data_IF_590661402669
#
_entry.id   IF_590661402669
#
_cell.length_a   1.000
_cell.length_b   1.000
_cell.length_c   1.000
_cell.angle_alpha   90.00
_cell.angle_beta   90.00
_cell.angle_gamma   90.00
#
_symmetry.space_group_name_H-M   'P 1'
#
loop_
_entity.id
_entity.type
_entity.pdbx_description
1 polymer ?
#
# COMPACT_ATOMS: atom_id res chain seq x y z
N UNK A 1 23.14 -5.48 2.79
CA UNK A 1 21.60 -6.12 2.81
C UNK A 1 20.85 -5.32 1.42
N UNK A 2 21.16 -3.88 1.38
CA UNK A 2 20.59 -2.73 0.07
C UNK A 2 21.22 -3.43 -0.79
N UNK A 3 22.66 -3.71 -1.59
CA UNK A 3 22.41 -4.01 -2.60
C UNK A 3 22.06 -5.51 -3.28
N UNK A 4 21.81 -6.22 -2.00
CA UNK A 4 20.67 -7.45 -2.31
C UNK A 4 19.66 -7.15 -2.59
N UNK A 5 19.19 -6.41 -1.97
CA UNK A 5 17.32 -5.96 -2.04
C UNK A 5 17.54 -5.48 -3.38
N UNK A 6 18.26 -4.71 -3.60
CA UNK A 6 17.79 -4.38 -5.15
C UNK A 6 18.63 -5.30 -6.40
N UNK A 7 19.38 -6.31 -5.93
CA UNK A 7 19.79 -7.15 -6.83
C UNK A 7 18.26 -8.27 -6.97
N UNK A 8 17.82 -8.49 -5.88
CA UNK A 8 16.31 -9.43 -6.42
C UNK A 8 15.34 -8.82 -6.65
N UNK A 9 14.96 -7.66 -6.33
CA UNK A 9 14.10 -6.73 -6.90
C UNK A 9 14.24 -6.76 -8.58
N UNK A 10 15.52 -6.42 -9.05
CA UNK A 10 15.87 -6.10 -10.32
C UNK A 10 15.22 -7.71 -10.92
N UNK A 11 16.23 -8.77 -10.46
CA UNK A 11 15.98 -10.00 -10.68
C UNK A 11 14.01 -10.31 -10.77
N UNK A 12 13.26 -10.37 -9.37
CA UNK A 12 11.85 -10.79 -9.72
C UNK A 12 11.33 -9.57 -10.79
N UNK A 13 11.52 -8.49 -10.89
CA UNK A 13 11.31 -7.85 -11.85
C UNK A 13 11.54 -8.44 -13.42
N UNK A 14 12.43 -8.62 -13.67
CA UNK A 14 13.07 -10.05 -15.00
C UNK A 14 12.24 -10.86 -14.90
N UNK A 15 12.63 -11.67 -13.77
CA UNK A 15 10.96 -12.83 -13.87
C UNK A 15 9.65 -12.62 -13.93
N UNK A 16 9.21 -11.29 -13.86
CA UNK A 16 7.65 -10.84 -13.88
C UNK A 16 7.33 -10.72 -15.61
N UNK A 17 8.40 -10.55 -16.32
CA UNK A 17 8.25 -9.97 -17.49
C UNK A 17 8.36 -11.27 -18.43
N UNK A 18 9.09 -12.69 -17.56
CA UNK A 18 9.18 -13.66 -18.88
C UNK A 18 7.73 -14.35 -18.16
N UNK A 19 6.65 -13.84 -17.44
CA UNK A 19 5.57 -14.46 -17.09
C UNK A 19 5.09 -15.50 -18.27
N UNK A 20 4.52 -16.37 -18.56
CA UNK A 20 3.68 -17.04 -19.93
C UNK A 20 2.65 -16.74 -19.18
N UNK A 21 1.80 -17.28 -20.57
CA UNK A 21 0.50 -16.77 -20.23
C UNK A 21 -0.41 -18.50 -20.18
N UNK A 22 0.56 -19.65 -19.93
CA UNK A 22 0.21 -21.32 -19.95
C UNK A 22 0.20 -21.34 -18.34
N UNK A 23 0.62 -20.45 -17.51
CA UNK A 23 0.65 -20.55 -15.97
C UNK A 23 -0.74 -20.02 -15.44
N UNK A 24 -1.42 -19.64 -16.35
CA UNK A 24 -2.41 -18.66 -15.73
C UNK A 24 -2.53 -17.40 -14.36
N UNK A 25 -1.18 -16.84 -14.71
CA UNK A 25 -0.35 -15.92 -13.73
C UNK A 25 -0.26 -16.15 -12.66
N UNK A 26 -0.70 -17.45 -12.43
CA UNK A 26 0.49 -17.88 -10.91
C UNK A 26 1.86 -17.69 -11.00
N UNK A 27 2.50 -17.64 -11.75
CA UNK A 27 3.64 -17.37 -12.38
C UNK A 27 4.32 -15.86 -11.87
N UNK A 28 3.91 -15.14 -12.55
CA UNK A 28 3.54 -13.36 -12.46
C UNK A 28 3.00 -13.13 -10.87
N UNK A 29 2.46 -13.75 -10.02
CA UNK A 29 1.89 -14.18 -8.26
C UNK A 29 3.17 -14.19 -7.58
N UNK A 30 3.95 -15.30 -8.19
CA UNK A 30 5.40 -15.89 -7.61
C UNK A 30 6.33 -15.21 -8.07
N UNK A 31 7.08 -14.39 -8.99
CA UNK A 31 7.63 -13.64 -9.51
C UNK A 31 7.75 -12.18 -8.59
N UNK A 32 6.25 -11.59 -8.31
CA UNK A 32 5.97 -10.47 -7.75
C UNK A 32 6.86 -10.62 -6.20
N UNK A 33 6.17 -12.04 -5.22
CA UNK A 33 6.43 -12.06 -4.02
C UNK A 33 8.26 -11.85 -4.09
N UNK A 34 9.21 -12.67 -4.60
CA UNK A 34 10.37 -12.44 -4.54
C UNK A 34 10.78 -10.62 -5.53
N UNK A 35 9.84 -10.13 -6.17
CA UNK A 35 10.20 -8.58 -6.51
C UNK A 35 10.17 -8.01 -5.19
N UNK A 36 9.15 -8.25 -4.33
CA UNK A 36 8.15 -7.36 -2.93
C UNK A 36 9.39 -7.98 -1.92
N UNK A 37 10.15 -9.50 -1.99
CA UNK A 37 11.18 -9.27 -0.95
C UNK A 37 12.90 -8.32 -0.86
N UNK A 38 12.90 -8.22 -2.42
CA UNK A 38 14.05 -7.36 -2.77
C UNK A 38 13.11 -5.56 -2.20
N UNK A 39 12.04 -5.42 -2.59
CA UNK A 39 12.27 -4.03 -2.42
C UNK A 39 11.58 -3.85 -1.19
N UNK A 40 11.74 -4.54 -0.24
CA UNK A 40 11.72 -4.64 0.91
C UNK A 40 12.95 -4.25 1.84
N UNK A 41 13.59 -5.34 1.63
CA UNK A 41 15.05 -5.15 1.69
C UNK A 41 15.52 -3.99 1.03
N UNK A 42 15.50 -3.41 0.55
CA UNK A 42 15.63 -2.03 0.35
C UNK A 42 15.38 -1.11 0.14
N UNK A 43 13.89 -1.11 0.92
CA UNK A 43 13.64 0.41 1.31
C UNK A 43 13.63 0.24 3.10
N UNK A 44 13.51 -0.99 3.63
CA UNK A 44 13.91 -1.02 4.88
C UNK A 44 15.47 -0.09 5.54
N UNK A 45 16.61 -0.77 4.47
CA UNK A 45 18.34 -0.60 4.88
C UNK A 45 18.25 0.99 4.30
N UNK A 46 17.26 1.83 3.42
CA UNK A 46 17.39 2.64 2.63
C UNK A 46 17.64 4.12 4.01
N UNK A 47 16.66 4.11 4.75
CA UNK A 47 16.81 4.99 5.71
C UNK A 47 17.33 4.74 6.74
N UNK A 48 17.94 3.40 6.95
CA UNK A 48 19.16 2.98 8.33
C UNK A 48 20.23 3.34 7.69
N UNK A 49 20.51 3.14 6.28
CA UNK A 49 21.98 4.04 6.12
C UNK A 49 21.92 5.05 6.28
N UNK A 50 20.90 6.09 5.83
CA UNK A 50 21.14 7.01 5.97
C UNK A 50 21.05 7.82 6.88
N UNK A 51 20.35 7.16 8.24
CA UNK A 51 20.80 7.37 9.55
C UNK A 51 22.22 7.07 10.03
N UNK A 52 22.60 6.13 9.56
CA UNK A 52 23.72 5.69 10.15
C UNK A 52 25.21 6.73 9.76
N UNK A 53 24.84 7.28 8.81
CA UNK A 53 26.03 8.41 7.79
C UNK A 53 25.68 9.31 7.79
N UNK A 54 24.70 9.86 8.31
CA UNK A 54 24.41 11.05 8.32
C UNK A 54 23.78 12.03 9.47
N UNK A 55 23.59 11.00 10.85
CA UNK A 55 23.17 11.36 12.06
C UNK A 55 24.41 12.22 12.79
N UNK A 56 25.88 12.02 12.73
CA UNK A 56 26.61 12.69 13.27
C UNK A 56 26.91 14.08 12.49
N UNK A 57 26.62 13.95 11.31
CA UNK A 57 26.58 15.69 10.65
C UNK A 57 25.25 16.67 10.87
N UNK A 58 24.33 16.35 11.45
CA UNK A 58 22.77 17.05 11.86
C UNK A 58 22.28 16.77 10.50
N UNK A 59 22.17 16.29 9.77
CA UNK A 59 21.85 16.25 7.95
C UNK A 59 20.69 15.09 7.91
N UNK A 60 20.21 14.28 8.81
CA UNK A 60 18.88 13.05 8.53
C UNK A 60 18.09 13.99 7.94
N UNK A 61 17.49 14.66 8.43
CA UNK A 61 16.52 15.41 7.64
C UNK A 61 16.28 16.09 6.35
N UNK A 62 17.39 16.55 6.20
CA UNK A 62 17.40 16.59 4.93
C UNK A 62 17.61 15.86 4.02
N UNK A 63 18.28 14.96 4.11
CA UNK A 63 18.81 13.59 3.55
C UNK A 63 17.71 12.64 3.19
N UNK A 64 16.91 12.85 4.39
CA UNK A 64 15.50 11.89 4.60
C UNK A 64 14.72 12.16 3.69
N UNK A 65 14.86 13.92 3.41
CA UNK A 65 13.54 14.63 2.23
C UNK A 65 14.06 14.28 0.89
N UNK A 66 15.32 14.10 1.03
CA UNK A 66 16.01 13.89 -0.55
C UNK A 66 15.17 12.27 -1.04
N UNK A 67 15.17 11.90 -0.23
CA UNK A 67 14.55 9.96 -0.25
C UNK A 67 13.67 10.08 -0.60
N UNK A 68 12.98 11.13 0.09
CA UNK A 68 10.99 11.30 0.08
C UNK A 68 10.67 12.27 -1.48
N UNK A 69 11.86 13.03 -1.80
CA UNK A 69 11.74 13.29 -3.10
C UNK A 69 11.42 12.47 -4.58
N UNK A 70 12.50 11.32 -4.39
CA UNK A 70 12.58 10.41 -5.16
C UNK A 70 11.34 9.11 -4.99
N UNK A 71 11.30 9.22 -3.91
CA UNK A 71 9.99 8.09 -3.63
C UNK A 71 8.83 8.25 -4.44
N UNK A 72 8.46 9.84 -4.00
CA UNK A 72 7.29 11.09 -4.34
C UNK A 72 7.48 11.15 -6.22
N UNK A 73 8.29 11.29 -6.73
CA UNK A 73 9.02 11.42 -7.90
C UNK A 73 8.40 9.68 -8.69
N UNK A 74 8.75 8.47 -7.83
CA UNK A 74 8.64 7.44 -8.17
C UNK A 74 6.96 7.17 -8.48
N UNK A 75 6.00 7.72 -7.53
CA UNK A 75 4.91 7.71 -7.38
C UNK A 75 3.86 8.56 -8.94
N UNK A 76 4.30 9.78 -8.97
CA UNK A 76 4.29 10.50 -10.04
C UNK A 76 4.29 9.89 -11.73
N UNK A 77 5.77 8.69 -11.54
CA UNK A 77 6.42 8.33 -12.76
C UNK A 77 5.78 7.45 -13.31
N UNK A 78 5.12 6.35 -11.88
CA UNK A 78 4.35 5.23 -11.98
C UNK A 78 3.33 5.44 -13.04
N UNK A 79 2.12 5.96 -12.72
CA UNK A 79 0.75 5.34 -13.93
C UNK A 79 1.78 6.47 -15.04
N UNK A 80 2.49 7.40 -15.62
CA UNK A 80 2.37 8.09 -16.46
C UNK A 80 3.56 6.80 -17.31
N UNK A 81 4.07 6.05 -16.82
CA UNK A 81 5.37 5.32 -17.92
C UNK A 81 4.55 4.14 -17.76
N UNK A 82 3.72 3.51 -16.95
CA UNK A 82 2.70 2.46 -16.89
C UNK A 82 1.51 2.89 -18.13
N UNK A 83 0.90 4.03 -18.14
CA UNK A 83 0.15 3.90 -19.59
C UNK A 83 1.02 4.51 -20.27
N UNK A 84 2.21 4.65 -20.84
CA UNK A 84 2.92 5.25 -22.08
C UNK A 84 2.79 3.25 -22.34
N UNK A 85 3.63 2.41 -21.73
CA UNK A 85 3.80 1.51 -21.69
C UNK A 85 3.04 0.24 -22.11
N UNK A 86 2.04 0.56 -21.51
CA UNK A 86 0.61 -0.38 -21.77
C UNK A 86 -0.09 -0.63 -23.11
N UNK A 87 0.37 0.29 -23.59
CA UNK A 87 0.36 0.62 -25.77
C UNK A 87 0.96 -0.28 -26.42
N UNK A 88 2.49 -0.50 -25.75
CA UNK A 88 2.72 -2.16 -26.75
C UNK A 88 2.62 -2.89 -25.88
N UNK A 89 2.80 -3.25 -24.15
CA UNK A 89 2.68 -4.48 -23.95
C UNK A 89 2.46 -3.72 -22.28
N UNK A 90 2.11 -4.82 -21.21
CA UNK A 90 1.60 -4.94 -19.69
C UNK A 90 3.38 -4.70 -19.35
N UNK A 91 3.97 -6.23 -20.23
CA UNK A 91 5.12 -6.58 -19.52
C UNK A 91 6.17 -5.18 -19.26
N UNK A 92 6.43 -3.87 -20.38
CA UNK A 92 6.96 -3.29 -20.48
C UNK A 92 7.41 -2.80 -18.45
N UNK A 93 6.00 -2.25 -18.43
CA UNK A 93 6.15 -2.01 -16.93
C UNK A 93 6.95 -2.49 -16.14
N UNK A 94 7.66 -3.85 -16.49
CA UNK A 94 8.55 -4.15 -15.66
C UNK A 94 9.87 -4.22 -15.92
N UNK A 95 9.95 -3.97 -17.32
CA UNK A 95 11.32 -4.04 -18.17
C UNK A 95 11.76 -2.78 -17.54
N UNK A 96 11.25 -1.99 -17.61
CA UNK A 96 11.95 0.03 -17.36
C UNK A 96 12.39 -0.33 -15.98
N UNK A 97 11.68 -1.67 -14.79
CA UNK A 97 12.60 -1.36 -13.87
C UNK A 97 14.12 -1.56 -13.58
N UNK A 98 14.38 -2.72 -14.64
CA UNK A 98 15.77 -3.59 -14.91
C UNK A 98 16.86 -2.40 -14.89
N UNK A 99 16.90 -1.29 -15.99
CA UNK A 99 18.20 -0.72 -16.22
C UNK A 99 18.53 0.43 -14.61
N UNK A 100 16.98 0.68 -13.78
CA UNK A 100 17.46 1.56 -12.46
C UNK A 100 17.92 0.74 -11.47
N UNK A 101 17.54 -0.31 -11.47
CA UNK A 101 18.00 -1.82 -10.89
C UNK A 101 19.23 -2.21 -11.09
N UNK A 102 19.76 -2.31 -12.08
CA UNK A 102 20.90 -2.31 -12.45
C UNK A 102 21.85 -1.59 -12.07
N UNK A 103 21.87 -0.17 -12.58
CA UNK A 103 22.12 1.04 -11.87
C UNK A 103 22.66 1.32 -10.90
N UNK A 104 21.85 1.21 -10.04
CA UNK A 104 20.87 1.47 -8.87
C UNK A 104 22.51 0.30 -8.00
N UNK A 105 22.22 -1.20 -8.46
CA UNK A 105 23.27 -2.27 -7.82
C UNK A 105 24.52 -1.41 -8.26
N UNK A 106 24.79 -1.21 -9.16
CA UNK A 106 26.26 -1.01 -9.35
C UNK A 106 26.25 -0.05 -8.91
N UNK A 107 25.74 1.28 -8.49
CA UNK A 107 26.19 2.28 -7.79
C UNK A 107 26.45 2.12 -6.36
N UNK A 108 25.52 1.40 -5.54
CA UNK A 108 25.12 0.79 -4.64
C UNK A 108 26.21 0.35 -4.17
N UNK A 109 27.46 -0.76 -4.75
CA UNK A 109 28.37 -1.35 -4.94
C UNK A 109 29.38 -0.97 -4.80
N UNK A 110 29.10 0.07 -5.33
CA UNK A 110 30.97 1.59 -5.56
C UNK A 110 30.54 2.23 -4.51
N UNK A 111 29.41 2.56 -3.85
CA UNK A 111 29.45 4.06 -3.15
C UNK A 111 29.17 3.40 -1.56
N UNK A 112 28.18 2.56 -1.30
CA UNK A 112 27.97 1.87 -0.50
C UNK A 112 28.81 0.97 0.13
N UNK A 113 29.70 1.36 0.65
CA UNK A 113 30.78 0.48 1.83
C UNK A 113 30.40 0.33 3.10
N UNK A 114 30.04 -0.62 3.55
CA UNK A 114 29.71 -0.92 4.96
C UNK A 114 30.61 -0.38 5.95
N UNK A 115 30.84 0.51 7.12
CA UNK A 115 31.40 0.57 7.97
C UNK A 115 31.50 -0.58 9.05
N UNK A 116 32.46 -1.26 8.92
CA UNK A 116 32.48 -2.19 10.14
C UNK A 116 32.14 -1.63 11.23
N UNK A 117 31.15 -0.87 11.98
CA UNK A 117 31.06 -1.25 13.23
C UNK A 117 30.72 -2.38 14.12
N UNK A 118 32.13 -3.02 14.34
CA UNK A 118 31.98 -4.50 15.25
C UNK A 118 30.94 -4.33 16.80
N UNK A 119 29.13 -3.92 16.10
CA UNK A 119 28.54 -3.92 17.00
C UNK A 119 27.86 -5.90 17.73
N UNK A 120 28.11 -5.92 18.54
CA UNK A 120 28.00 -7.28 18.97
C UNK A 120 26.17 -7.41 18.54
N UNK A 121 26.02 -8.17 17.63
CA UNK A 121 24.62 -8.48 16.96
C UNK A 121 24.09 -9.42 17.65
N UNK A 122 23.05 -9.08 18.38
CA UNK A 122 22.43 -9.56 19.44
C UNK A 122 21.97 -11.15 18.30
N UNK A 123 21.50 -12.49 18.96
CA UNK A 123 21.24 -13.32 18.45
C UNK A 123 19.31 -13.00 17.47
N UNK A 124 19.03 -13.22 16.78
CA UNK A 124 17.64 -12.99 15.75
C UNK A 124 16.76 -13.94 17.07
N UNK A 125 15.41 -13.20 16.79
CA UNK A 125 14.59 -14.16 17.24
C UNK A 125 13.51 -14.38 16.62
N UNK A 126 14.02 -15.51 15.57
CA UNK A 126 13.63 -16.28 14.17
C UNK A 126 11.86 -16.65 14.57
N UNK A 127 11.82 -17.16 15.58
CA UNK A 127 10.51 -17.79 16.38
C UNK A 127 9.50 -16.52 16.71
N UNK A 128 10.09 -15.47 17.18
CA UNK A 128 8.83 -14.36 17.20
C UNK A 128 8.52 -13.74 16.11
N UNK A 129 9.59 -13.73 15.09
CA UNK A 129 9.46 -13.20 14.06
C UNK A 129 8.55 -14.21 13.12
N UNK A 130 8.60 -15.37 12.81
CA UNK A 130 8.21 -16.07 12.08
C UNK A 130 6.63 -16.18 12.52
N UNK A 131 6.24 -16.45 13.78
CA UNK A 131 4.93 -16.30 14.53
C UNK A 131 4.31 -15.12 14.59
N UNK A 132 4.57 -14.00 14.38
CA UNK A 132 4.26 -12.21 14.50
C UNK A 132 4.02 -12.60 12.68
N UNK A 133 5.02 -12.82 12.02
CA UNK A 133 4.87 -12.86 10.19
C UNK A 133 3.99 -13.85 9.93
N UNK A 134 3.75 -15.24 10.42
CA UNK A 134 2.47 -15.79 9.72
C UNK A 134 1.48 -15.57 10.68
N UNK A 135 0.85 -14.63 11.32
CA UNK A 135 -0.13 -13.92 11.88
C UNK A 135 -1.08 -12.76 11.42
N UNK A 136 0.64 -12.07 11.04
CA UNK A 136 -0.05 -10.93 9.82
C UNK A 136 -0.30 -11.09 8.79
N UNK A 137 0.17 -12.16 8.20
CA UNK A 137 -0.32 -12.80 6.70
C UNK A 137 -1.78 -13.58 6.54
N UNK A 138 -1.65 -14.50 7.86
CA UNK A 138 -3.34 -14.84 8.09
C UNK A 138 -4.56 -13.95 8.43
N UNK A 139 -3.81 -12.83 9.06
CA UNK A 139 -5.10 -11.65 9.38
C UNK A 139 -5.41 -11.15 7.95
N UNK A 140 -4.47 -10.91 7.33
CA UNK A 140 -4.45 -10.36 5.49
C UNK A 140 -5.68 -11.16 4.90
N UNK A 141 -4.85 -12.54 4.68
CA UNK A 141 -5.84 -13.51 4.51
C UNK A 141 -7.68 -13.78 4.65
N UNK A 142 -7.35 -13.53 5.77
CA UNK A 142 -8.95 -13.50 6.26
C UNK A 142 -9.39 -12.00 6.08
N UNK A 143 -8.62 -11.72 6.08
CA UNK A 143 -9.91 -9.96 5.91
C UNK A 143 -9.78 -9.85 4.58
N UNK A 144 -9.24 -10.00 3.69
CA UNK A 144 -9.69 -10.47 1.84
C UNK A 144 -10.84 -11.43 1.68
N UNK A 145 -10.45 -12.87 2.30
CA UNK A 145 -11.65 -14.13 1.94
C UNK A 145 -12.85 -13.86 3.17
N UNK A 146 -12.57 -12.72 3.86
CA UNK A 146 -14.27 -12.09 4.40
C UNK A 146 -14.93 -11.50 3.60
N UNK A 147 -14.15 -10.34 3.13
CA UNK A 147 -14.29 -9.48 2.12
C UNK A 147 -15.09 -10.03 0.87
N UNK A 148 -13.99 -10.57 0.22
CA UNK A 148 -14.25 -11.31 -1.33
C UNK A 148 -14.41 -12.91 -0.74
N UNK A 149 -15.85 -13.24 -0.52
CA UNK A 149 -16.11 -14.56 -1.02
C UNK A 149 -15.52 -15.36 -1.53
N UNK A 150 -15.73 -16.83 -1.80
CA UNK A 150 -14.96 -17.27 -2.83
C UNK A 150 -15.42 -18.76 -2.53
N UNK A 151 -15.96 -19.63 -3.40
CA UNK A 151 -16.48 -20.82 -3.37
C UNK A 151 -15.39 -21.74 -2.37
N UNK A 152 -14.08 -21.55 -2.75
CA UNK A 152 -13.61 -22.83 -2.42
C UNK A 152 -12.59 -22.02 -0.67
N UNK A 153 -12.69 -20.87 -0.01
CA UNK A 153 -12.08 -20.57 0.56
C UNK A 153 -13.38 -19.66 1.54
N UNK A 154 -14.39 -19.45 1.23
CA UNK A 154 -15.02 -18.71 2.11
C UNK A 154 -16.48 -19.29 3.04
N UNK A 155 -15.65 -21.06 3.04
CA UNK A 155 -16.79 -21.90 4.00
C UNK A 155 -16.16 -20.92 5.52
N UNK A 156 -17.48 -21.12 6.34
CA UNK A 156 -17.21 -20.51 7.54
C UNK A 156 -16.09 -21.51 8.53
N UNK A 157 -15.81 -22.70 8.33
CA UNK A 157 -15.37 -23.76 8.97
C UNK A 157 -13.89 -23.25 8.70
N UNK A 158 -13.41 -22.81 7.36
CA UNK A 158 -12.29 -22.62 6.79
C UNK A 158 -11.46 -20.98 7.67
N UNK A 159 -12.58 -20.92 7.30
CA UNK A 159 -12.08 -18.65 8.14
C UNK A 159 -11.99 -19.00 9.19
N UNK A 160 -12.81 -19.53 10.00
CA UNK A 160 -12.63 -19.97 11.77
C UNK A 160 -11.34 -21.31 12.01
N UNK A 161 -10.89 -21.54 11.35
CA UNK A 161 -9.66 -22.68 11.36
C UNK A 161 -8.58 -21.78 11.11
N UNK A 162 -8.79 -20.57 10.09
CA UNK A 162 -7.55 -19.89 10.05
C UNK A 162 -7.24 -18.45 10.93
N UNK A 163 -8.74 -18.20 11.66
CA UNK A 163 -9.01 -17.42 12.54
C UNK A 163 -8.08 -17.62 14.21
N UNK A 164 -8.48 -19.48 14.14
CA UNK A 164 -7.87 -20.17 15.55
C UNK A 164 -6.45 -20.13 15.34
N UNK A 165 -5.84 -19.84 13.88
CA UNK A 165 -4.24 -20.78 14.11
C UNK A 165 -3.64 -19.00 13.54
N UNK A 166 -4.47 -18.25 13.36
CA UNK A 166 -4.09 -17.06 13.55
C UNK A 166 -3.49 -16.26 15.16
N UNK A 167 -4.65 -16.68 15.61
CA UNK A 167 -5.05 -16.50 17.05
C UNK A 167 -3.99 -17.58 17.85
N UNK A 168 -3.65 -18.41 17.91
CA UNK A 168 -2.71 -19.59 18.49
C UNK A 168 -1.28 -18.66 18.21
N UNK A 169 -0.65 -18.21 16.60
CA UNK A 169 0.14 -17.76 16.46
C UNK A 169 0.90 -16.42 16.83
N UNK A 170 -0.48 -15.66 17.58
CA UNK A 170 -0.20 -14.81 17.93
C UNK A 170 -0.15 -14.37 19.45
N UNK A 171 -0.40 -15.68 20.11
CA UNK A 171 -0.35 -16.19 21.45
C UNK A 171 1.07 -16.50 21.64
N UNK A 172 1.28 -17.29 20.59
CA UNK A 172 2.74 -18.17 20.81
C UNK A 172 3.99 -16.46 20.57
N UNK A 173 3.62 -15.43 19.45
CA UNK A 173 3.90 -14.38 19.47
C UNK A 173 4.47 -14.11 20.97
N UNK A 174 3.20 -13.42 21.71
CA UNK A 174 3.10 -13.05 22.77
C UNK A 174 3.90 -13.17 24.26
N UNK A 175 3.89 -14.85 23.93
CA UNK A 175 4.93 -15.63 25.42
C UNK A 175 6.19 -15.45 25.11
N UNK A 176 6.54 -15.77 23.50
CA UNK A 176 7.87 -15.82 22.82
C UNK A 176 8.91 -13.93 23.36
N UNK A 177 7.72 -12.79 23.71
CA UNK A 177 8.31 -12.29 23.81
C UNK A 177 8.10 -11.53 24.84
N UNK A 178 6.97 -12.10 26.03
CA UNK A 178 7.04 -12.09 27.15
C UNK A 178 8.53 -12.46 27.94
N UNK A 179 8.75 -13.83 27.58
CA UNK A 179 9.81 -14.80 28.16
C UNK A 179 11.16 -14.00 27.74
N UNK A 180 11.45 -13.53 26.08
CA UNK A 180 12.71 -12.67 25.88
C UNK A 180 12.64 -11.52 26.70
N UNK A 181 11.94 -10.63 26.90
CA UNK A 181 11.79 -9.54 27.80
C UNK A 181 11.64 -9.75 29.31
N UNK A 182 11.33 -10.74 30.05
CA UNK A 182 11.31 -10.98 31.10
C UNK A 182 12.51 -12.00 32.08
N UNK A 183 13.70 -11.91 31.17
CA UNK A 183 14.96 -12.91 31.47
C UNK A 183 14.76 -14.01 31.89
N UNK A 184 13.86 -15.14 31.62
CA UNK A 184 13.95 -15.97 31.76
C UNK A 184 14.07 -17.28 31.34
N UNK A 185 14.40 -16.47 29.98
CA UNK A 185 15.13 -17.44 28.90
C UNK A 185 16.64 -17.52 29.26
N UNK A 186 17.37 -18.74 28.85
CA UNK A 186 18.69 -18.78 29.46
C UNK A 186 19.71 -17.85 28.63
N UNK A 187 19.61 -16.99 27.55
CA UNK A 187 20.07 -16.45 26.96
C UNK A 187 19.94 -15.17 26.91
N UNK A 188 20.59 -13.92 27.48
CA UNK A 188 20.34 -12.44 27.51
C UNK A 188 20.72 -11.93 26.24
N UNK A 189 20.86 -12.76 25.35
CA UNK A 189 21.39 -12.33 23.75
C UNK A 189 20.70 -12.10 22.67
N UNK A 190 19.36 -12.07 23.27
CA UNK A 190 18.39 -12.06 22.39
C UNK A 190 17.43 -10.43 22.86
N UNK A 191 17.49 -9.71 21.43
CA UNK A 191 16.93 -8.46 21.51
C UNK A 191 15.41 -8.41 21.46
N UNK A 192 14.00 -8.21 21.93
CA UNK A 192 13.26 -8.17 21.58
C UNK A 192 12.67 -7.50 20.36
N UNK A 193 11.99 -8.16 19.55
CA UNK A 193 11.39 -8.11 17.98
C UNK A 193 10.89 -6.94 18.30
N UNK A 194 10.16 -6.49 18.91
CA UNK A 194 8.80 -5.22 19.06
C UNK A 194 8.92 -4.69 20.25
N UNK A 195 8.99 -3.51 20.75
CA UNK A 195 8.85 -2.65 21.88
C UNK A 195 7.50 -2.27 22.43
N UNK A 196 6.91 -3.02 23.34
CA UNK A 196 5.17 -3.08 23.50
C UNK A 196 4.97 -1.88 24.09
N UNK A 197 5.72 -0.94 24.83
CA UNK A 197 5.58 0.04 25.61
C UNK A 197 5.11 1.23 24.68
N UNK A 198 5.86 1.28 23.20
CA UNK A 198 5.30 2.01 22.01
C UNK A 198 3.68 2.14 22.22
N UNK A 199 2.95 0.82 22.05
CA UNK A 199 1.67 1.02 22.24
C UNK A 199 0.78 1.30 23.18
N UNK A 200 1.66 1.36 24.30
CA UNK A 200 0.95 2.14 25.58
C UNK A 200 1.10 3.63 25.36
N UNK A 201 1.78 4.15 24.30
CA UNK A 201 1.37 5.65 24.10
C UNK A 201 0.47 6.23 23.54
N UNK A 202 -0.49 6.68 23.68
CA UNK A 202 -1.88 7.36 22.43
C UNK A 202 -1.74 8.09 21.95
N UNK A 203 -0.74 8.73 21.47
CA UNK A 203 -0.21 9.43 20.61
C UNK A 203 0.02 8.62 19.26
N UNK A 204 1.37 7.79 19.48
CA UNK A 204 1.83 6.70 18.74
C UNK A 204 0.63 5.72 18.27
N UNK A 205 -0.32 5.29 18.84
CA UNK A 205 -1.59 4.46 18.68
C UNK A 205 -2.18 5.31 17.39
N UNK A 206 -2.58 6.41 17.71
CA UNK A 206 -3.57 7.03 17.11
C UNK A 206 -2.69 7.75 15.72
N UNK A 207 -1.19 8.02 15.82
CA UNK A 207 -0.78 8.45 14.95
C UNK A 207 -0.61 7.19 13.49
N UNK A 208 -0.55 5.95 14.09
CA UNK A 208 -0.42 4.61 13.37
C UNK A 208 -1.61 3.97 12.72
N UNK A 209 -2.61 4.16 13.46
CA UNK A 209 -3.88 3.71 13.10
C UNK A 209 -4.22 4.78 12.46
N UNK A 210 -4.79 6.15 12.54
CA UNK A 210 -5.49 7.49 11.55
C UNK A 210 -4.66 7.26 10.82
N UNK A 211 -3.12 7.48 10.47
CA UNK A 211 -2.30 7.66 9.52
C UNK A 211 -2.22 6.38 8.08
N UNK A 212 -2.12 5.27 9.20
CA UNK A 212 -2.36 3.82 8.14
C UNK A 212 -3.86 3.94 7.08
N UNK A 213 -5.23 4.29 7.76
CA UNK A 213 -6.62 4.76 7.54
C UNK A 213 -6.21 5.36 6.49
N UNK A 214 -6.27 6.61 6.84
CA UNK A 214 -6.09 8.01 5.91
C UNK A 214 -4.91 7.15 4.42
N UNK A 215 -4.24 7.34 5.01
CA UNK A 215 -3.19 6.59 3.60
C UNK A 215 -3.57 5.45 2.98
N UNK A 216 -4.55 4.60 3.40
CA UNK A 216 -5.36 3.67 2.59
C UNK A 216 -6.54 4.39 1.51
N UNK A 217 -7.01 5.48 2.06
CA UNK A 217 -8.26 6.22 1.60
C UNK A 217 -7.65 7.12 0.30
N UNK A 218 -6.30 8.10 0.74
CA UNK A 218 -5.95 8.08 0.04
C UNK A 218 -5.22 7.32 -1.44
N UNK A 219 -4.54 6.16 -1.08
CA UNK A 219 -4.18 5.52 -2.00
C UNK A 219 -5.28 4.49 -2.87
N UNK A 220 -6.33 4.33 -2.21
CA UNK A 220 -7.35 4.25 -2.88
C UNK A 220 -8.14 5.25 -3.72
N UNK A 221 -8.19 6.59 -3.22
CA UNK A 221 -8.60 7.13 -4.26
C UNK A 221 -7.66 7.93 -5.51
N UNK A 222 -6.56 7.62 -5.57
CA UNK A 222 -5.73 7.80 -6.43
C UNK A 222 -5.78 7.13 -7.52
N UNK A 223 -6.07 5.11 -7.37
CA UNK A 223 -6.22 3.87 -7.65
C UNK A 223 -7.46 4.22 -8.31
N UNK A 224 -8.44 4.56 -8.08
CA UNK A 224 -9.94 4.76 -8.62
C UNK A 224 -10.02 5.88 -9.65
N UNK A 225 -9.51 7.09 -9.02
CA UNK A 225 -9.67 7.77 -10.22
C UNK A 225 -8.93 7.46 -11.26
N UNK A 226 -7.75 7.12 -11.71
CA UNK A 226 -6.97 6.91 -12.46
C UNK A 226 -7.81 5.80 -13.55
N UNK A 227 -8.47 4.66 -12.93
CA UNK A 227 -9.46 4.29 -13.60
C UNK A 227 -10.88 4.94 -14.31
N UNK A 228 -11.35 6.18 -13.41
CA UNK A 228 -12.04 6.68 -13.68
C UNK A 228 -11.90 7.46 -15.11
N UNK A 229 -10.62 7.69 -14.71
CA UNK A 229 -10.25 8.80 -16.35
C UNK A 229 -10.31 7.77 -17.20
N UNK A 230 -10.02 6.31 -17.25
CA UNK A 230 -10.13 5.68 -18.52
C UNK A 230 -11.45 5.13 -18.68
N UNK A 231 -12.75 4.99 -17.43
CA UNK A 231 -13.31 4.60 -18.19
C UNK A 231 -14.47 5.12 -18.01
N UNK A 232 -15.11 6.13 -17.37
CA UNK A 232 -16.11 6.68 -17.84
C UNK A 232 -15.95 8.32 -18.66
N UNK A 233 -14.85 8.28 -18.63
CA UNK A 233 -13.97 9.69 -19.61
C UNK A 233 -13.29 9.35 -20.85
N UNK A 234 -13.40 7.65 -20.75
CA UNK A 234 -12.69 7.07 -22.03
C UNK A 234 -11.24 7.95 -22.52
N UNK A 235 -10.82 8.14 -21.31
CA UNK A 235 -9.24 8.82 -21.82
C UNK A 235 -8.19 7.73 -21.47
N UNK A 236 -7.10 8.18 -22.78
CA UNK A 236 -6.05 7.52 -22.79
C UNK A 236 -5.85 7.26 -21.59
N UNK A 237 -4.44 6.01 -21.66
CA UNK A 237 -4.09 5.74 -19.98
C UNK A 237 -2.73 6.90 -20.52
N UNK A 238 -2.16 7.14 -20.88
CA UNK A 238 -1.18 8.17 -20.77
C UNK A 238 -1.70 9.51 -19.87
N UNK A 239 -2.99 10.23 -20.89
CA UNK A 239 -3.19 11.38 -20.31
C UNK A 239 -4.45 10.90 -18.80
N UNK A 240 -4.23 9.60 -18.58
CA UNK A 240 -5.37 9.74 -17.61
C UNK A 240 -4.18 9.69 -16.55
N UNK A 241 -2.48 8.76 -16.63
CA UNK A 241 -1.56 9.74 -16.08
C UNK A 241 -1.37 10.70 -15.50
N UNK A 242 -1.01 11.39 -16.49
CA UNK A 242 -0.72 12.78 -16.73
C UNK A 242 -1.48 13.02 -15.63
N UNK A 243 -3.14 13.41 -15.49
CA UNK A 243 -4.16 13.95 -15.20
C UNK A 243 -4.02 13.49 -13.44
N UNK A 244 -2.95 12.38 -12.83
CA UNK A 244 -2.49 12.41 -11.69
C UNK A 244 -1.62 12.98 -11.10
N UNK A 245 -0.65 13.17 -11.96
CA UNK A 245 0.51 14.36 -11.36
C UNK A 245 0.51 15.35 -10.37
N UNK A 246 -0.58 15.85 -10.12
CA UNK A 246 -1.05 17.29 -9.10
C UNK A 246 -1.14 16.68 -7.88
N UNK A 247 -1.39 15.18 -7.65
CA UNK A 247 -1.40 14.48 -7.15
C UNK A 247 0.14 13.74 -5.90
N UNK A 248 0.75 13.32 -6.71
CA UNK A 248 2.38 13.50 -6.05
C UNK A 248 2.88 14.98 -6.26
N UNK A 249 2.34 16.02 -6.71
CA UNK A 249 3.36 17.63 -6.03
C UNK A 249 2.53 17.76 -4.96
N UNK A 250 1.66 17.32 -4.79
CA UNK A 250 0.75 17.98 -3.70
C UNK A 250 1.41 17.00 -2.58
N UNK A 251 1.50 15.78 -2.51
CA UNK A 251 2.47 15.22 -1.25
C UNK A 251 3.78 15.57 -1.47
N UNK A 252 4.52 16.58 -2.39
CA UNK A 252 6.12 16.25 -2.55
C UNK A 252 5.91 18.21 -1.87
N UNK A 253 4.96 19.04 -2.39
CA UNK A 253 4.58 20.40 -1.25
C UNK A 253 4.57 20.16 -0.29
N UNK A 254 3.92 19.63 0.45
CA UNK A 254 3.32 19.07 1.67
C UNK A 254 4.25 18.74 2.63
N UNK A 255 4.94 17.42 2.43
CA UNK A 255 5.85 16.75 3.20
C UNK A 255 6.94 17.97 3.08
N UNK A 256 7.47 18.85 2.25
CA UNK A 256 8.66 19.62 2.60
C UNK A 256 8.33 20.60 3.74
N UNK A 257 7.04 21.40 3.18
CA UNK A 257 6.60 22.54 4.06
C UNK A 257 6.26 21.68 5.66
N UNK A 258 5.97 20.54 5.43
CA UNK A 258 5.27 19.87 7.22
C UNK A 258 6.32 19.97 7.62
N UNK A 259 7.68 19.43 7.67
CA UNK A 259 8.46 19.17 8.48
C UNK A 259 8.72 20.48 9.10
N UNK A 260 9.54 21.81 8.11
CA UNK A 260 9.41 22.89 8.79
C UNK A 260 8.27 23.69 9.44
N UNK A 261 7.33 23.46 9.55
CA UNK A 261 5.90 23.97 10.29
C UNK A 261 5.59 23.11 11.17
N UNK A 262 6.16 21.67 11.38
CA UNK A 262 5.82 20.57 12.59
C UNK A 262 6.78 21.50 13.42
N UNK A 263 7.53 21.98 13.37
CA UNK A 263 8.76 22.49 14.22
C UNK A 263 8.31 23.57 15.10
N UNK A 264 6.99 24.78 14.12
CA UNK A 264 7.00 25.67 14.46
C UNK A 264 5.75 25.72 15.22
N UNK A 265 4.43 25.07 14.65
CA UNK A 265 3.33 24.48 15.46
C UNK A 265 2.66 23.50 15.80
N UNK A 266 3.82 22.16 15.97
CA UNK A 266 3.72 21.59 16.66
C UNK A 266 3.35 20.06 15.52
N UNK A 267 3.78 19.12 16.02
CA UNK A 267 3.17 17.79 15.38
C UNK A 267 1.64 17.76 15.64
N UNK A 268 1.22 17.73 16.34
CA UNK A 268 -0.19 17.37 16.70
C UNK A 268 -1.33 18.26 16.03
N UNK A 269 -1.24 18.75 16.21
CA UNK A 269 -1.89 20.14 14.94
C UNK A 269 -2.17 20.24 13.67
N UNK A 270 -0.61 19.94 13.53
CA UNK A 270 -0.46 19.35 11.64
C UNK A 270 -0.89 18.14 11.16
N UNK A 271 -1.02 17.69 12.28
CA UNK A 271 -1.41 16.17 12.00
C UNK A 271 -3.21 15.76 12.02
N UNK A 272 -3.64 16.66 12.75
CA UNK A 272 -5.20 16.59 12.86
C UNK A 272 -5.62 17.59 11.32
N UNK A 273 -4.80 18.69 11.55
CA UNK A 273 -5.20 19.47 10.00
C UNK A 273 -5.50 18.74 9.01
N UNK A 274 -4.51 18.06 8.56
CA UNK A 274 -3.81 17.22 7.59
C UNK A 274 -4.86 15.86 7.11
N UNK A 275 -5.55 15.30 8.33
CA UNK A 275 -6.68 14.37 8.84
C UNK A 275 -7.80 14.99 8.35
N UNK A 276 -8.21 16.35 8.87
CA UNK A 276 -9.33 16.92 8.56
C UNK A 276 -9.39 17.66 7.12
N UNK A 277 -8.50 17.78 6.16
CA UNK A 277 -8.47 17.72 4.87
C UNK A 277 -8.62 16.88 3.88
N UNK A 278 -7.99 15.82 4.84
CA UNK A 278 -8.20 14.58 3.91
C UNK A 278 -9.54 13.76 3.53
N UNK A 279 -10.00 14.48 4.89
CA UNK A 279 -11.65 13.71 5.15
C UNK A 279 -12.42 15.06 4.38
N UNK A 280 -12.50 15.83 4.68
CA UNK A 280 -13.17 17.44 3.86
C UNK A 280 -12.51 16.95 2.24
N UNK A 281 -11.27 16.81 1.44
CA UNK A 281 -11.13 16.46 0.25
C UNK A 281 -11.71 15.90 -0.39
N UNK A 282 -12.11 14.28 0.10
CA UNK A 282 -12.64 12.88 -0.05
C UNK A 282 -14.06 13.30 -0.22
N UNK A 283 -14.47 14.20 0.77
CA UNK A 283 -16.29 14.02 0.41
C UNK A 283 -16.30 14.84 -0.06
N UNK A 284 -15.76 16.54 -0.91
CA UNK A 284 -15.68 17.38 -1.93
C UNK A 284 -15.41 16.13 -3.21
N UNK A 285 -14.71 15.87 -3.20
CA UNK A 285 -14.75 14.83 -4.34
C UNK A 285 -16.04 13.82 -4.64
N UNK A 286 -16.06 13.45 -3.33
CA UNK A 286 -17.62 12.52 -3.57
C UNK A 286 -18.38 13.14 -4.01
N UNK A 287 -18.84 14.40 -4.26
CA UNK A 287 -19.89 15.72 -4.36
C UNK A 287 -19.48 16.11 -6.20
N UNK A 288 -18.51 16.16 -6.36
CA UNK A 288 -18.16 17.30 -7.48
C UNK A 288 -17.96 15.95 -9.05
N UNK A 289 -17.56 14.66 -8.32
CA UNK A 289 -17.27 13.58 -9.33
C UNK A 289 -18.04 13.08 -10.11
N UNK A 290 -18.67 13.90 -11.32
CA UNK A 290 -19.79 13.42 -12.03
C UNK A 290 -19.31 13.09 -13.75
N UNK A 291 -19.78 12.47 -14.72
CA UNK A 291 -19.37 12.32 -15.94
C UNK A 291 -18.94 13.16 -16.76
N UNK A 292 -19.54 14.48 -16.54
CA UNK A 292 -19.49 16.29 -17.26
C UNK A 292 -18.79 17.24 -16.61
N UNK A 293 -18.09 16.64 -15.59
CA UNK A 293 -17.11 17.57 -14.69
C UNK A 293 -15.94 17.51 -15.70
N UNK A 294 -15.21 18.16 -15.03
CA UNK A 294 -13.76 19.00 -15.53
C UNK A 294 -12.58 18.51 -15.39
N UNK A 295 -11.92 17.39 -15.70
CA UNK A 295 -10.85 16.90 -15.32
C UNK A 295 -10.06 17.58 -14.59
N UNK A 296 -9.95 18.54 -14.94
CA UNK A 296 -8.92 19.66 -14.41
C UNK A 296 -9.45 19.99 -13.24
N UNK A 297 -10.56 20.04 -13.46
CA UNK A 297 -10.99 20.00 -11.23
C UNK A 297 -10.80 19.12 -10.42
N UNK A 298 -10.97 17.30 -10.91
CA UNK A 298 -10.52 16.30 -10.07
C UNK A 298 -8.79 16.45 -10.05
N UNK A 299 -8.07 16.69 -10.98
CA UNK A 299 -7.02 16.72 -10.98
C UNK A 299 -6.53 18.11 -9.80
N UNK A 300 -7.15 19.06 -9.68
CA UNK A 300 -6.96 19.99 -8.49
C UNK A 300 -7.61 19.36 -7.31
N UNK A 301 -8.27 18.77 -6.99
CA UNK A 301 -9.02 18.13 -5.95
C UNK A 301 -7.94 16.67 -5.64
N UNK A 302 -7.37 16.54 -6.63
CA UNK A 302 -6.33 14.84 -6.27
C UNK A 302 -5.04 16.03 -6.01
N UNK A 303 -4.32 17.17 -5.99
CA UNK A 303 -3.61 18.05 -5.72
C UNK A 303 -4.29 18.48 -4.08
N UNK A 304 -5.09 18.87 -3.96
CA UNK A 304 -5.57 19.01 -2.36
C UNK A 304 -4.89 17.36 -1.75
N UNK A 305 -5.75 16.40 -2.20
CA UNK A 305 -5.14 15.16 -1.86
C UNK A 305 -3.95 14.67 -1.53
N UNK A 306 -3.23 15.36 -2.43
CA UNK A 306 -1.59 14.70 -2.22
C UNK A 306 -1.33 15.61 -1.33
N UNK A 307 -1.63 17.36 -0.86
CA UNK A 307 -0.99 17.98 0.00
C UNK A 307 -1.21 17.40 1.10
N UNK A 308 -3.03 16.85 1.98
CA UNK A 308 -3.02 16.48 3.07
C UNK A 308 -2.31 15.13 3.71
N UNK A 309 -1.42 13.96 2.68
CA UNK A 309 -1.12 12.66 2.52
C UNK A 309 -0.08 13.30 2.94
N UNK A 310 1.40 14.18 2.37
CA UNK A 310 2.12 14.94 2.56
C UNK A 310 2.28 15.26 4.01
N UNK A 311 1.42 16.00 4.27
CA UNK A 311 0.85 17.09 5.43
C UNK A 311 0.83 16.06 6.98
N UNK A 312 0.52 14.73 6.82
CA UNK A 312 -0.03 13.60 7.94
C UNK A 312 0.82 12.32 8.11
N UNK A 313 1.61 12.48 6.73
CA UNK A 313 2.80 11.25 6.67
C UNK A 313 4.07 11.62 7.40
N UNK A 314 4.58 12.76 7.32
CA UNK A 314 5.64 13.81 7.78
C UNK A 314 5.40 13.46 9.42
N UNK A 315 4.72 14.20 10.09
CA UNK A 315 4.47 14.03 11.36
C UNK A 315 4.75 12.48 11.96
N UNK A 316 3.80 11.71 11.10
CA UNK A 316 3.90 9.85 11.43
C UNK A 316 5.30 9.74 11.36
N UNK A 317 5.87 9.34 10.28
CA UNK A 317 7.35 9.36 10.30
C UNK A 317 8.07 9.48 11.13
N UNK A 318 8.39 10.82 11.75
CA UNK A 318 8.73 11.52 12.47
C UNK A 318 8.49 10.90 14.16
N UNK A 319 7.48 11.02 14.41
CA UNK A 319 7.17 10.52 15.53
C UNK A 319 7.50 9.03 16.17
N UNK A 320 7.32 8.14 14.56
CA UNK A 320 8.31 6.86 14.75
C UNK A 320 9.34 6.37 14.53
N UNK A 321 10.47 7.64 14.12
CA UNK A 321 12.09 8.06 14.08
C UNK A 321 11.69 8.26 15.47
N UNK A 322 11.59 9.16 16.57
CA UNK A 322 11.98 9.57 17.61
C UNK A 322 11.48 8.34 18.69
N UNK A 323 10.62 7.58 18.74
CA UNK A 323 10.48 6.57 19.56
C UNK A 323 11.45 5.63 19.67
N UNK A 324 12.47 5.61 19.06
CA UNK A 324 13.78 5.29 19.75
C UNK A 324 13.77 3.85 19.88
N UNK A 325 13.43 2.66 18.97
CA UNK A 325 13.58 1.23 19.04
C UNK A 325 13.84 0.53 17.56
N UNK A 326 14.61 -0.56 17.88
CA UNK A 326 15.13 -1.43 17.13
C UNK A 326 14.13 -1.77 16.24
N UNK A 327 14.87 -2.74 15.41
CA UNK A 327 14.08 -4.33 14.35
C UNK A 327 13.15 -3.71 13.36
N UNK A 328 11.74 -3.04 13.89
CA UNK A 328 10.72 -2.81 13.02
C UNK A 328 10.34 -1.35 13.50
N UNK A 329 10.55 -0.57 12.02
CA UNK A 329 10.06 1.02 11.76
C UNK A 329 9.06 1.17 12.24
N UNK A 330 8.13 1.99 13.12
CA UNK A 330 7.03 1.69 13.30
C UNK A 330 6.07 2.39 12.06
N UNK A 331 6.84 3.24 11.25
CA UNK A 331 6.12 3.15 9.85
C UNK A 331 5.73 1.80 8.69
N UNK A 332 6.40 0.48 9.36
CA UNK A 332 5.87 -0.91 8.78
C UNK A 332 4.47 -1.29 9.16
N UNK A 333 4.18 -0.67 10.57
CA UNK A 333 2.91 -0.85 11.55
C UNK A 333 1.44 -0.20 10.73
N UNK A 334 2.27 0.93 9.77
CA UNK A 334 0.81 2.41 9.71
C UNK A 334 0.98 1.55 8.27
N UNK A 335 1.90 1.05 7.76
CA UNK A 335 1.49 0.26 6.23
C UNK A 335 0.84 -0.83 6.32
N UNK A 336 0.80 -1.66 7.44
CA UNK A 336 -0.33 -2.86 7.52
C UNK A 336 -1.87 -2.11 7.50
N UNK A 337 -2.09 -0.89 8.41
CA UNK A 337 -3.99 -0.39 8.46
C UNK A 337 -3.86 0.34 7.13
N UNK A 338 -2.82 0.94 6.58
CA UNK A 338 -3.25 1.32 5.32
C UNK A 338 -3.57 0.24 4.09
N UNK A 339 -2.65 -0.89 4.32
CA UNK A 339 -2.88 -2.03 3.51
C UNK A 339 -4.77 -2.78 3.54
N UNK A 340 -4.95 -2.70 5.07
CA UNK A 340 -6.41 -3.20 5.48
C UNK A 340 -6.97 -1.85 5.06
N UNK A 341 -7.02 -0.72 5.01
CA UNK A 341 -8.30 0.12 4.52
C UNK A 341 -7.82 -0.06 3.10
N UNK A 342 -7.11 -0.06 2.14
CA UNK A 342 -7.11 -0.24 0.99
C UNK A 342 -8.24 -1.42 0.39
N UNK A 343 -8.17 -2.86 1.20
CA UNK A 343 -8.82 -3.88 0.73
C UNK A 343 -10.50 -3.30 1.01
N UNK A 344 -10.67 -2.83 2.39
CA UNK A 344 -12.33 -2.27 2.89
C UNK A 344 -12.44 -1.34 1.72
N UNK A 345 -11.59 -0.28 1.38
CA UNK A 345 -12.32 1.02 0.50
C UNK A 345 -12.65 0.08 -0.44
N UNK A 346 -11.59 -1.24 -1.22
CA UNK A 346 -11.65 -1.59 -2.89
C UNK A 346 -12.75 -2.22 -2.75
N UNK A 347 -13.25 -2.94 -1.37
CA UNK A 347 -14.18 -3.70 -1.82
C UNK A 347 -15.99 -3.25 -1.34
N UNK A 348 -15.50 -2.10 -0.65
CA UNK A 348 -17.17 -1.12 -0.22
C UNK A 348 -17.23 -0.44 -2.11
N UNK A 349 -15.67 -0.22 -2.83
CA UNK A 349 -16.30 0.27 -3.95
C UNK A 349 -16.80 -0.79 -5.17
N UNK A 350 -16.84 -1.65 -4.61
CA UNK A 350 -17.06 -2.66 -6.05
C UNK A 350 -18.46 -3.28 -5.61
N UNK A 351 -18.80 -3.60 -4.49
CA UNK A 351 -19.61 -4.07 -3.91
C UNK A 351 -21.13 -3.67 -4.80
N UNK A 352 -21.34 -2.43 -5.33
CA UNK A 352 -22.50 -1.71 -5.93
C UNK A 352 -22.65 -2.12 -7.38
N UNK A 353 -21.41 -2.92 -7.86
CA UNK A 353 -20.97 -3.00 -9.15
C UNK A 353 -21.52 -4.41 -9.61
N UNK A 354 -22.21 -5.11 -10.88
CA UNK A 354 -22.13 -6.22 -11.53
C UNK A 354 -20.67 -6.24 -11.58
N UNK A 355 -20.59 -8.04 -11.92
CA UNK A 355 -19.08 -8.25 -11.85
C UNK A 355 -18.77 -8.22 -13.09
N UNK A 356 -19.66 -8.15 -14.62
CA UNK A 356 -19.20 -8.33 -15.46
C UNK A 356 -18.62 -6.45 -15.86
N UNK A 357 -19.11 -5.48 -14.93
CA UNK A 357 -18.71 -4.39 -15.18
C UNK A 357 -17.45 -3.87 -14.45
N UNK A 358 -17.31 -4.64 -13.34
CA UNK A 358 -15.97 -4.88 -12.54
C UNK A 358 -14.86 -5.37 -13.96
N UNK A 359 -14.66 -6.70 -14.10
CA UNK A 359 -14.03 -7.44 -15.17
C UNK A 359 -14.10 -6.28 -16.09
N UNK A 360 -14.22 -5.58 -16.70
CA UNK A 360 -15.00 -4.63 -17.68
C UNK A 360 -13.57 -3.68 -17.82
N UNK A 361 -13.89 -2.81 -16.29
CA UNK A 361 -13.00 -2.02 -15.59
C UNK A 361 -11.95 -2.20 -15.29
N UNK A 362 -11.82 -3.41 -14.72
CA UNK A 362 -9.90 -3.82 -14.65
C UNK A 362 -9.19 -4.63 -15.07
N UNK A 363 -9.92 -5.80 -16.02
CA UNK A 363 -9.27 -6.65 -17.23
C UNK A 363 -9.02 -6.00 -18.30
N UNK A 364 -10.33 -5.34 -19.04
CA UNK A 364 -10.36 -5.25 -19.94
C UNK A 364 -9.65 -3.78 -20.72
N UNK A 365 -10.00 -2.81 -20.06
CA UNK A 365 -9.31 -1.53 -19.60
C UNK A 365 -9.62 -1.14 -20.97
N UNK A 366 -10.73 -0.28 -21.24
CA UNK A 366 -11.09 0.13 -22.43
C UNK A 366 -12.17 1.03 -22.29
N UNK A 367 -12.60 1.70 -21.38
CA UNK A 367 -14.00 2.56 -21.05
C UNK A 367 -14.74 1.51 -20.34
N UNK A 368 -16.12 1.87 -19.67
CA UNK A 368 -17.27 1.06 -19.24
C UNK A 368 -18.49 0.94 -20.43
N UNK A 369 -18.71 0.22 -21.08
CA UNK A 369 -20.14 0.15 -21.23
C UNK A 369 -21.40 1.16 -20.89
N UNK A 370 -22.17 1.77 -21.85
CA UNK A 370 -23.08 2.92 -21.08
C UNK A 370 -23.82 2.13 -20.26
N UNK A 371 -24.31 0.75 -20.72
CA UNK A 371 -24.89 0.38 -19.76
C UNK A 371 -24.73 0.43 -18.41
N UNK A 372 -23.30 0.11 -18.16
CA UNK A 372 -23.14 -0.28 -16.65
C UNK A 372 -22.41 0.98 -16.02
N UNK A 373 -22.51 2.59 -16.96
CA UNK A 373 -22.36 3.74 -16.07
C UNK A 373 -23.02 4.23 -15.02
N UNK A 374 -24.39 3.63 -14.90
CA UNK A 374 -25.15 3.88 -13.69
C UNK A 374 -25.00 3.39 -12.63
N UNK A 375 -24.47 2.20 -12.96
CA UNK A 375 -24.44 1.43 -11.59
C UNK A 375 -23.00 1.32 -10.72
N UNK A 376 -21.67 2.07 -12.14
CA UNK A 376 -20.62 2.32 -11.54
C UNK A 376 -20.36 3.80 -10.48
N UNK A 377 -20.95 4.77 -10.87
CA UNK A 377 -22.32 6.20 -10.31
C UNK A 377 -22.79 5.96 -9.57
N UNK A 378 -23.41 5.43 -9.09
CA UNK A 378 -24.86 5.36 -8.55
C UNK A 378 -25.11 3.84 -8.04
N UNK A 379 -24.56 2.99 -8.42
CA UNK A 379 -24.89 1.31 -7.48
C UNK A 379 -24.31 0.87 -6.25
N UNK A 380 -23.29 2.43 -5.64
CA UNK A 380 -22.68 1.73 -4.64
C UNK A 380 -23.80 1.87 -3.79
N UNK A 381 -23.63 0.58 -2.89
CA UNK A 381 -24.48 0.36 -1.62
C UNK A 381 -23.63 -0.21 -0.53
N UNK A 382 -24.08 0.21 0.47
CA UNK A 382 -23.58 -0.14 1.70
C UNK A 382 -23.69 -1.74 2.22
N UNK A 383 -22.58 -1.94 2.32
CA UNK A 383 -22.94 -3.68 2.21
C UNK A 383 -23.95 -4.54 3.53
N UNK A 384 -25.38 -3.38 3.64
CA UNK A 384 -26.01 -3.99 5.02
C UNK A 384 -26.28 -5.56 4.65
N UNK A 385 -26.03 -6.39 5.03
CA UNK A 385 -26.46 -7.90 4.54
C UNK A 385 -27.49 -8.30 3.54
N UNK A 386 -27.03 -8.41 2.15
CA UNK A 386 -28.20 -8.75 1.52
C UNK A 386 -28.29 -10.27 2.00
N UNK A 387 -29.60 -10.47 2.51
CA UNK A 387 -30.09 -11.70 2.87
C UNK A 387 -29.94 -12.26 1.41
N UNK A 388 -29.64 -14.00 1.56
CA UNK A 388 -29.30 -14.53 -0.16
C UNK A 388 -30.64 -14.45 -0.60
N UNK A 389 -31.21 -13.86 -1.69
CA UNK A 389 -32.18 -13.52 -2.69
C UNK A 389 -31.97 -15.79 -2.63
N UNK A 390 -33.45 -16.18 -2.56
CA UNK A 390 -33.55 -17.14 -2.50
C UNK A 390 -33.62 -17.75 -4.67
N UNK A 391 -33.28 -18.87 -4.86
CA UNK A 391 -33.13 -19.47 -6.33
C UNK A 391 -34.56 -19.62 -6.15
N UNK A 392 -35.01 -18.35 -7.12
CA UNK A 392 -36.32 -18.56 -7.73
C UNK A 392 -37.27 -16.87 -8.42
N UNK A 393 -35.86 -16.90 -9.83
CA UNK A 393 -36.42 -16.15 -10.46
C UNK A 393 -35.22 -16.09 -11.77
N UNK A 394 -34.58 -17.36 -11.78
CA UNK A 394 -34.01 -17.24 -13.28
C UNK A 394 -35.28 -17.95 -14.28
N UNK A 395 -35.69 -17.06 -15.13
CA UNK A 395 -36.30 -16.99 -15.86
C UNK A 395 -35.09 -17.49 -16.87
N UNK A 396 -35.64 -18.45 -17.72
CA UNK A 396 -34.87 -19.14 -18.55
C UNK A 396 -34.62 -18.64 -19.88
N UNK A 397 -32.83 -18.59 -19.54
CA UNK A 397 -32.17 -18.27 -21.47
C UNK A 397 -32.01 -18.90 -22.27
N UNK A 398 -33.89 -19.60 -22.47
CA UNK A 398 -34.20 -19.96 -23.34
C UNK A 398 -35.49 -19.63 -24.21
N UNK A 399 -35.59 -18.70 -24.03
CA UNK A 399 -37.08 -17.84 -24.62
C UNK A 399 -36.62 -16.95 -25.46
N UNK A 400 -35.23 -16.69 -25.76
CA UNK A 400 -34.75 -15.02 -26.84
C UNK A 400 -34.88 -15.99 -27.97
N UNK A 401 -34.72 -17.19 -28.83
CA UNK A 401 -34.10 -17.71 -29.81
C UNK A 401 -35.61 -17.94 -30.67
N UNK A 402 -36.92 -18.12 -30.16
CA UNK A 402 -37.85 -18.07 -30.75
C UNK A 402 -38.91 -16.83 -31.14
N UNK A 403 -38.37 -15.82 -31.25
CA UNK A 403 -38.97 -14.43 -31.66
C UNK A 403 -38.51 -13.78 -32.56
N UNK A 404 -38.15 -13.61 -33.75
CA UNK A 404 -37.95 -13.06 -34.86
C UNK A 404 -36.82 -12.19 -34.84
#
# INVERSE_FOLDING_TARGET
>A
MFNIGLFIFTLGSFLCELAQRKYNGYDLLGYRVVQNLGGTLLFSNCFAIVADKFYSYNQVGLTSGIINIAFVTGIILGPVIGGATVKSSWKWVFFFNLPFGALGTLAGSLYCHARSLLMSIPTFDYTGFISLMAALVLLFVIVVSALFPSDKVSENSSLIGMGAAMGILFIVFIIQQTFVRGGKRYNSAKAPFMNFNLFMNWVFNNTVVLGGLAGGVARTNLTFSFIFFQGPYSKDPLIAGILLIPFGLGIMIAGMSAGRLADVIGFRYLYTAGLDLASLATLIMSLVIMPKTNTWIISALLLVSGLDWGLYQSPSASVSMLSGCLIIPPYNVTMLFQMIAIVICFKVTISGMPPEAVQELFIYGGGIDAMYLPSFMHGWKIPVMAKPESDSEVASVADIEEAK
#
